data_IF_291872703465
#
_entry.id   IF_291872703465
#
_cell.length_a   1.000
_cell.length_b   1.000
_cell.length_c   1.000
_cell.angle_alpha   90.00
_cell.angle_beta   90.00
_cell.angle_gamma   90.00
#
_symmetry.space_group_name_H-M   'P 1'
#
loop_
_entity.id
_entity.type
_entity.pdbx_description
1 polymer ?
#
# COMPACT_ATOMS: atom_id res chain seq x y z
N UNK A 1 -45.61 26.61 -59.15
CA UNK A 1 -46.20 25.04 -58.33
C UNK A 1 -45.69 24.25 -59.58
N UNK A 2 -44.56 23.62 -59.36
CA UNK A 2 -43.53 23.22 -58.15
C UNK A 2 -42.28 22.69 -58.59
N UNK A 3 -41.22 22.71 -57.83
CA UNK A 3 -39.97 22.51 -58.28
C UNK A 3 -39.42 21.33 -58.75
N UNK A 4 -38.85 21.26 -59.13
CA UNK A 4 -37.17 21.15 -58.89
C UNK A 4 -36.63 19.87 -58.41
N UNK A 5 -35.86 19.33 -58.87
CA UNK A 5 -34.69 18.29 -58.09
C UNK A 5 -34.83 17.85 -57.44
N UNK A 6 -35.08 16.30 -57.56
CA UNK A 6 -35.06 15.20 -56.61
C UNK A 6 -34.32 14.09 -57.32
N UNK A 7 -32.67 14.58 -57.94
CA UNK A 7 -31.83 12.85 -58.15
C UNK A 7 -30.38 13.55 -57.89
N UNK A 8 -30.34 13.54 -56.76
CA UNK A 8 -28.85 13.90 -56.02
C UNK A 8 -28.89 13.29 -54.60
N UNK A 9 -29.47 12.05 -54.07
CA UNK A 9 -28.98 11.36 -52.90
C UNK A 9 -27.83 11.57 -52.68
N UNK A 10 -27.62 11.98 -52.09
CA UNK A 10 -25.93 12.07 -51.43
C UNK A 10 -26.20 10.75 -50.33
N UNK A 11 -24.64 10.03 -51.31
CA UNK A 11 -24.70 8.75 -50.83
C UNK A 11 -23.77 9.33 -49.88
N UNK A 12 -23.99 9.86 -48.23
CA UNK A 12 -23.03 10.18 -47.13
C UNK A 12 -22.28 8.90 -46.83
N UNK A 13 -21.28 8.62 -47.43
CA UNK A 13 -20.08 7.32 -47.30
C UNK A 13 -20.41 6.94 -45.70
N UNK A 14 -21.21 6.32 -45.39
CA UNK A 14 -21.20 5.35 -43.84
C UNK A 14 -20.02 4.94 -43.69
N UNK A 15 -19.14 5.08 -42.54
CA UNK A 15 -17.74 4.94 -42.64
C UNK A 15 -18.30 3.07 -42.58
N UNK A 16 -16.72 2.34 -43.46
CA UNK A 16 -16.61 1.27 -43.12
C UNK A 16 -16.95 0.61 -42.13
N UNK A 17 -17.50 -0.04 -41.75
CA UNK A 17 -18.18 -0.84 -40.38
C UNK A 17 -16.52 -1.48 -39.97
N UNK A 18 -15.05 -1.54 -40.37
CA UNK A 18 -14.07 -1.50 -40.10
C UNK A 18 -13.31 -0.51 -39.75
N UNK A 19 -13.90 0.63 -39.76
CA UNK A 19 -13.51 2.23 -39.25
C UNK A 19 -14.17 2.16 -38.51
N UNK A 20 -15.20 2.21 -37.89
CA UNK A 20 -15.80 2.63 -36.64
C UNK A 20 -15.48 1.58 -35.48
N UNK A 21 -15.22 0.62 -35.97
CA UNK A 21 -14.50 -0.47 -35.32
C UNK A 21 -13.29 -0.45 -34.93
N UNK A 22 -12.46 0.28 -35.56
CA UNK A 22 -11.29 0.53 -35.32
C UNK A 22 -11.13 1.82 -34.80
N UNK A 23 -12.27 2.89 -35.01
CA UNK A 23 -12.21 4.24 -33.92
C UNK A 23 -12.53 3.51 -32.20
N UNK A 24 -13.64 2.73 -32.77
CA UNK A 24 -13.58 2.27 -31.30
C UNK A 24 -12.61 1.85 -30.25
N UNK A 25 -12.04 0.47 -31.50
CA UNK A 25 -10.95 0.29 -30.44
C UNK A 25 -9.51 1.22 -30.11
N UNK A 26 -9.24 2.39 -30.83
CA UNK A 26 -8.73 3.27 -30.28
C UNK A 26 -9.66 4.25 -29.33
N UNK A 27 -10.51 4.26 -29.80
CA UNK A 27 -10.99 5.24 -27.96
C UNK A 27 -10.63 4.60 -26.77
N UNK A 28 -11.31 2.79 -27.06
CA UNK A 28 -11.40 2.55 -25.60
C UNK A 28 -9.72 2.48 -25.32
N UNK A 29 -8.77 2.23 -26.12
CA UNK A 29 -7.39 2.33 -26.21
C UNK A 29 -6.68 3.38 -25.80
N UNK A 30 -7.29 4.60 -25.97
CA UNK A 30 -6.51 5.37 -25.37
C UNK A 30 -7.12 6.22 -24.36
N UNK A 31 -8.40 5.66 -24.28
CA UNK A 31 -9.28 5.88 -22.75
C UNK A 31 -8.65 4.82 -21.62
N UNK A 32 -8.72 3.87 -22.21
CA UNK A 32 -8.16 2.65 -20.79
C UNK A 32 -6.84 3.58 -20.63
N UNK A 33 -5.60 3.72 -21.27
CA UNK A 33 -4.35 4.37 -21.30
C UNK A 33 -4.55 5.44 -20.44
N UNK A 34 -5.17 6.75 -20.70
CA UNK A 34 -5.54 7.78 -20.14
C UNK A 34 -5.95 7.34 -18.77
N UNK A 35 -6.91 6.39 -18.34
CA UNK A 35 -7.22 6.46 -17.02
C UNK A 35 -6.21 5.99 -16.07
N UNK A 36 -5.03 5.28 -16.94
CA UNK A 36 -4.57 4.41 -15.78
C UNK A 36 -3.00 5.50 -15.94
N UNK A 37 -2.34 6.26 -16.97
CA UNK A 37 -1.42 7.20 -16.24
C UNK A 37 -1.95 8.43 -15.71
N UNK A 38 -2.91 8.67 -15.53
CA UNK A 38 -3.95 9.60 -14.47
C UNK A 38 -4.04 9.02 -13.49
N UNK A 39 -3.92 8.09 -13.30
CA UNK A 39 -4.30 7.01 -12.10
C UNK A 39 -2.51 7.13 -11.21
N UNK A 40 -1.89 6.32 -11.93
CA UNK A 40 -0.43 6.27 -11.75
C UNK A 40 0.32 8.09 -11.09
N UNK A 41 -0.30 8.47 -11.97
CA UNK A 41 0.79 9.94 -12.05
C UNK A 41 -0.34 11.06 -10.82
N UNK A 42 -1.27 10.31 -10.10
CA UNK A 42 -1.94 10.81 -9.15
C UNK A 42 -1.31 10.09 -8.07
N UNK A 43 -0.71 9.14 -7.90
CA UNK A 43 -0.55 7.84 -6.89
C UNK A 43 1.40 8.29 -6.49
N UNK A 44 1.47 8.79 -7.66
CA UNK A 44 3.22 9.04 -7.80
C UNK A 44 3.41 10.52 -6.97
N UNK A 45 2.26 11.62 -7.43
CA UNK A 45 2.46 12.91 -6.57
C UNK A 45 2.13 12.86 -5.61
N UNK A 46 1.14 11.78 -5.21
CA UNK A 46 0.49 11.45 -3.68
C UNK A 46 1.80 11.17 -2.74
N UNK A 47 2.72 10.27 -2.88
CA UNK A 47 3.67 9.48 -2.29
C UNK A 47 4.96 10.45 -2.65
N UNK A 48 4.89 10.96 -3.73
CA UNK A 48 6.22 11.76 -3.36
C UNK A 48 6.32 13.10 -2.44
N UNK A 49 5.18 13.61 -2.69
CA UNK A 49 4.86 14.95 -1.46
C UNK A 49 4.65 14.42 -0.14
N UNK A 50 4.13 12.83 0.33
CA UNK A 50 4.21 12.15 1.29
C UNK A 50 5.72 12.43 1.90
N UNK A 51 6.54 11.82 0.91
CA UNK A 51 7.93 10.92 1.40
C UNK A 51 8.88 13.37 1.31
N UNK A 52 8.46 14.34 0.93
CA UNK A 52 9.25 15.63 0.41
C UNK A 52 8.39 16.11 2.37
N UNK A 53 7.55 16.06 2.50
CA UNK A 53 6.83 16.48 4.06
C UNK A 53 7.22 15.27 5.16
N UNK A 54 7.02 13.84 5.02
CA UNK A 54 7.69 12.77 5.57
C UNK A 54 9.30 13.14 6.14
N UNK A 55 10.22 13.43 5.36
CA UNK A 55 11.42 14.11 5.20
C UNK A 55 11.78 14.78 6.54
N UNK A 56 10.77 16.03 6.83
CA UNK A 56 10.67 17.27 7.17
C UNK A 56 9.97 17.32 8.96
N UNK A 57 8.90 16.65 8.73
CA UNK A 57 7.94 16.59 9.55
C UNK A 57 6.98 15.12 10.24
N UNK A 58 6.22 15.25 10.50
CA UNK A 58 5.49 14.67 10.86
C UNK A 58 3.88 14.64 9.86
N UNK A 59 3.38 13.79 9.35
CA UNK A 59 1.92 14.04 8.44
C UNK A 59 0.82 14.03 9.29
N UNK A 60 -0.25 14.68 8.85
CA UNK A 60 -1.37 14.66 9.01
C UNK A 60 -2.25 13.41 8.14
N UNK A 61 -3.24 12.98 8.22
CA UNK A 61 -4.16 11.99 7.80
C UNK A 61 -4.28 12.07 6.38
N UNK A 62 -5.13 13.53 6.12
CA UNK A 62 -5.40 13.48 4.51
C UNK A 62 -3.72 13.61 3.74
N UNK A 63 -2.76 13.78 4.57
CA UNK A 63 -1.37 14.07 3.81
C UNK A 63 -0.75 12.85 3.18
N UNK A 64 -1.58 11.51 3.68
CA UNK A 64 -1.04 10.43 3.43
C UNK A 64 -1.68 9.63 2.28
N UNK A 65 -1.04 9.41 1.36
CA UNK A 65 -1.34 8.68 0.06
C UNK A 65 -2.74 7.72 0.49
N UNK A 66 -3.58 7.42 -0.47
CA UNK A 66 -5.00 6.47 0.10
C UNK A 66 -4.88 5.30 0.84
N UNK A 67 -3.91 4.56 0.22
CA UNK A 67 -3.29 3.34 0.62
C UNK A 67 -2.77 3.32 2.05
N UNK A 68 -2.32 4.28 2.84
CA UNK A 68 -1.88 4.43 3.82
C UNK A 68 -2.42 4.69 5.14
N UNK A 69 -4.24 5.29 4.38
CA UNK A 69 -4.82 5.92 5.62
C UNK A 69 -5.45 4.45 6.02
N UNK A 70 -4.97 4.08 7.07
CA UNK A 70 -6.04 2.67 7.68
C UNK A 70 -6.61 3.34 8.75
N UNK A 71 -6.72 4.18 9.68
CA UNK A 71 -7.76 4.65 10.68
C UNK A 71 -7.83 5.72 10.39
N UNK A 72 -9.30 6.27 10.34
CA UNK A 72 -9.53 7.76 10.06
C UNK A 72 -9.72 8.62 11.37
N UNK A 73 -9.83 7.84 12.50
CA UNK A 73 -9.67 8.72 13.89
C UNK A 73 -8.23 9.00 14.86
N UNK A 74 -7.48 8.53 13.61
CA UNK A 74 -6.07 8.78 14.01
C UNK A 74 -5.95 10.47 13.10
N UNK A 75 -5.78 11.50 13.53
CA UNK A 75 -5.47 12.52 12.74
C UNK A 75 -4.10 13.28 12.15
N UNK A 76 -3.51 12.79 13.03
CA UNK A 76 -2.20 13.46 12.61
C UNK A 76 -0.54 12.23 13.18
N UNK A 77 0.49 12.44 13.17
CA UNK A 77 1.30 12.09 14.19
C UNK A 77 1.95 10.62 12.96
N UNK A 78 1.81 10.82 12.12
CA UNK A 78 2.33 10.16 10.85
C UNK A 78 3.23 9.79 10.20
N UNK A 79 3.85 8.68 10.15
CA UNK A 79 5.85 8.86 9.65
C UNK A 79 5.70 8.09 8.24
N UNK A 80 6.23 8.69 7.35
CA UNK A 80 6.60 8.37 5.95
C UNK A 80 7.83 9.02 5.54
N UNK A 81 8.32 7.01 5.73
CA UNK A 81 9.98 6.89 5.85
C UNK A 81 10.76 6.03 4.39
N UNK A 82 11.24 6.42 3.80
CA UNK A 82 11.36 5.65 2.29
C UNK A 82 12.55 5.04 2.13
N UNK A 83 13.00 5.10 3.65
CA UNK A 83 14.67 4.10 3.64
C UNK A 83 14.83 2.99 4.68
N UNK A 84 15.12 1.88 4.61
CA UNK A 84 14.95 0.99 6.18
C UNK A 84 16.03 1.86 7.59
N UNK A 85 17.34 2.48 7.11
CA UNK A 85 17.63 2.87 8.14
C UNK A 85 16.64 3.81 8.56
N UNK A 86 15.95 4.90 8.08
CA UNK A 86 15.45 5.86 8.71
C UNK A 86 13.93 5.20 9.41
N UNK A 87 13.45 3.87 9.12
CA UNK A 87 12.80 3.02 10.03
C UNK A 87 13.31 2.73 11.26
N UNK A 88 14.39 2.27 11.46
CA UNK A 88 15.10 1.40 12.57
C UNK A 88 15.63 2.57 13.21
N UNK A 89 16.17 3.79 13.05
CA UNK A 89 16.00 4.97 13.62
C UNK A 89 14.78 5.71 14.17
N UNK A 90 13.65 5.35 13.74
CA UNK A 90 12.42 6.28 13.97
C UNK A 90 11.77 5.25 14.91
N UNK A 91 12.26 4.35 16.14
CA UNK A 91 11.84 3.50 16.94
C UNK A 91 12.05 4.12 18.45
N UNK A 92 13.06 5.62 18.61
CA UNK A 92 13.70 6.10 19.23
C UNK A 92 12.93 7.93 19.51
N UNK A 93 11.77 7.72 18.15
CA UNK A 93 11.08 9.01 18.57
C UNK A 93 9.97 8.48 18.23
N UNK A 94 9.01 9.60 18.86
CA UNK A 94 7.80 9.37 19.41
C UNK A 94 6.85 9.94 18.16
N UNK A 95 5.67 8.25 17.78
CA UNK A 95 4.86 8.81 16.29
C UNK A 95 4.01 8.06 16.53
N UNK A 96 2.57 7.64 16.01
CA UNK A 96 1.65 7.05 15.95
C UNK A 96 1.96 5.41 16.10
N UNK A 97 2.98 5.16 15.34
CA UNK A 97 3.39 3.71 15.46
C UNK A 97 4.22 3.68 16.61
N UNK A 98 4.62 4.22 17.53
CA UNK A 98 5.70 4.06 18.41
C UNK A 98 5.08 3.39 19.47
N UNK A 99 3.87 3.41 19.79
CA UNK A 99 3.22 2.81 21.06
C UNK A 99 2.56 1.03 20.61
N UNK A 100 2.26 0.72 19.48
CA UNK A 100 2.46 -0.38 18.41
C UNK A 100 3.55 -1.18 18.22
N UNK A 101 5.12 -0.83 17.82
CA UNK A 101 6.19 -1.30 18.08
C UNK A 101 6.76 -1.57 19.66
N UNK A 102 6.64 -0.39 20.35
CA UNK A 102 6.97 -0.61 21.68
C UNK A 102 6.55 -2.04 22.74
N UNK A 103 5.24 -2.16 22.39
CA UNK A 103 3.97 -3.31 23.00
C UNK A 103 4.75 -4.60 22.58
N UNK A 104 4.74 -4.58 20.99
CA UNK A 104 5.25 -5.78 20.61
C UNK A 104 6.94 -5.63 21.10
N UNK A 105 7.97 -5.32 20.99
CA UNK A 105 8.93 -4.99 21.28
C UNK A 105 9.00 -5.79 22.64
N UNK A 106 9.11 -5.14 23.62
CA UNK A 106 8.75 -5.32 24.91
C UNK A 106 8.37 -7.03 25.31
N UNK A 107 7.30 -7.50 24.62
CA UNK A 107 6.54 -8.77 24.74
C UNK A 107 7.55 -9.97 24.11
N UNK A 108 8.33 -9.29 22.93
CA UNK A 108 9.06 -9.95 22.48
C UNK A 108 10.58 -10.47 23.20
N UNK A 109 10.84 -9.01 24.23
CA UNK A 109 11.94 -9.58 24.92
C UNK A 109 11.77 -10.26 26.29
N UNK A 110 10.52 -10.10 26.67
CA UNK A 110 9.61 -11.05 27.63
C UNK A 110 9.68 -12.03 27.54
N UNK A 111 9.02 -12.55 26.43
CA UNK A 111 8.84 -14.08 26.03
C UNK A 111 10.23 -14.82 25.36
N UNK A 112 11.23 -13.61 25.25
CA UNK A 112 12.29 -14.48 24.79
C UNK A 112 13.54 -15.24 26.04
N UNK A 113 13.50 -13.69 26.96
CA UNK A 113 13.86 -14.31 28.41
C UNK A 113 13.36 -15.22 29.06
N UNK A 114 12.20 -15.24 28.82
CA UNK A 114 11.53 -16.54 29.68
C UNK A 114 11.56 -17.91 29.11
N UNK A 115 11.65 -17.81 27.62
CA UNK A 115 12.00 -18.98 26.64
C UNK A 115 13.43 -19.20 27.05
N UNK A 116 14.45 -18.54 27.16
CA UNK A 116 15.97 -19.31 27.45
C UNK A 116 15.72 -19.62 28.89
N UNK A 117 15.28 -18.71 29.97
CA UNK A 117 14.90 -18.86 31.77
C UNK A 117 14.08 -20.70 31.23
N UNK A 118 13.46 -20.75 30.85
CA UNK A 118 12.63 -21.93 30.96
C UNK A 118 13.40 -23.38 29.91
N UNK A 119 14.60 -22.92 29.21
CA UNK A 119 15.21 -23.98 28.18
C UNK A 119 16.34 -24.18 29.25
N UNK A 120 17.33 -23.26 30.22
CA UNK A 120 18.08 -23.50 31.00
C UNK A 120 17.71 -24.37 32.33
N UNK A 121 16.42 -23.68 33.01
CA UNK A 121 15.96 -24.64 34.42
C UNK A 121 15.17 -25.81 33.86
N UNK A 122 14.05 -25.82 33.41
CA UNK A 122 13.22 -26.54 33.10
C UNK A 122 13.44 -27.62 32.26
N UNK A 123 13.93 -27.05 31.26
CA UNK A 123 14.36 -28.56 30.00
C UNK A 123 15.54 -28.72 29.39
N UNK A 124 16.56 -28.71 30.55
CA UNK A 124 17.95 -29.22 30.41
C UNK A 124 17.69 -30.75 30.14
N UNK A 125 16.90 -31.74 30.90
CA UNK A 125 16.67 -33.00 31.00
C UNK A 125 15.63 -33.64 30.38
N UNK A 126 15.18 -32.43 29.59
CA UNK A 126 13.56 -32.36 29.06
C UNK A 126 13.79 -33.51 27.07
N UNK A 127 13.23 -33.91 26.62
CA UNK A 127 13.36 -34.72 25.55
C UNK A 127 13.35 -33.54 24.26
N UNK A 128 13.78 -34.08 22.95
CA UNK A 128 14.15 -33.54 22.52
C UNK A 128 12.82 -32.64 21.63
N UNK A 129 11.66 -33.79 21.81
CA UNK A 129 10.16 -33.46 21.60
C UNK A 129 9.86 -32.03 21.85
N UNK A 130 10.05 -31.88 23.52
CA UNK A 130 9.44 -31.21 24.20
C UNK A 130 10.45 -29.65 23.75
N UNK A 131 11.52 -29.54 23.35
CA UNK A 131 12.79 -28.56 23.22
C UNK A 131 11.56 -27.98 21.68
N UNK A 132 11.25 -29.35 20.81
CA UNK A 132 10.61 -28.54 19.48
C UNK A 132 9.50 -28.09 19.52
N UNK A 133 8.39 -28.60 20.42
CA UNK A 133 7.24 -28.19 20.94
C UNK A 133 7.33 -26.68 21.27
N UNK A 134 8.22 -26.63 22.22
CA UNK A 134 8.55 -25.19 22.73
C UNK A 134 9.37 -24.22 22.24
N UNK A 135 10.51 -24.79 21.37
CA UNK A 135 10.87 -23.41 19.68
C UNK A 135 9.49 -23.01 19.49
N UNK A 136 8.69 -24.03 18.41
CA UNK A 136 7.39 -23.88 17.42
C UNK A 136 6.66 -22.76 18.46
N UNK A 137 6.67 -22.53 19.39
CA UNK A 137 5.65 -21.95 20.18
C UNK A 137 6.31 -20.24 20.84
N UNK A 138 7.57 -20.54 20.41
CA UNK A 138 8.45 -18.67 20.67
C UNK A 138 8.24 -18.65 19.42
N UNK A 139 8.39 -19.48 18.00
CA UNK A 139 8.73 -18.84 16.82
C UNK A 139 7.01 -18.63 16.49
N UNK A 140 5.63 -19.01 16.76
CA UNK A 140 4.58 -18.43 16.64
C UNK A 140 4.12 -17.25 17.46
N UNK A 141 4.97 -17.44 18.77
CA UNK A 141 4.91 -16.25 19.50
C UNK A 141 5.73 -15.19 19.31
N UNK A 142 6.78 -15.12 18.26
CA UNK A 142 7.23 -14.09 17.55
C UNK A 142 6.66 -13.42 16.61
N UNK A 143 5.51 -13.46 15.46
CA UNK A 143 4.63 -13.17 14.50
C UNK A 143 3.65 -12.18 14.96
#
# INVERSE_FOLDING_TARGET
MHSKEDLSYTQKDSPTVLETLREIEELDSTGILKCVDQHMVGTYNAITRAAKLGASRLLSFDELPKEWQENPYIRSGYRFLTTKRACLQSIFYLHNETCNIWTHLIGFIFFLCLGIYTVNTHLKEASAFDKVVFGAFFIAAAK
#
